data_IF_489453142901
#
_entry.id   IF_489453142901
#
_cell.length_a   1.000
_cell.length_b   1.000
_cell.length_c   1.000
_cell.angle_alpha   90.00
_cell.angle_beta   90.00
_cell.angle_gamma   90.00
#
_symmetry.space_group_name_H-M   'P 1'
#
loop_
_entity.id
_entity.type
_entity.pdbx_description
1 polymer ?
#
# COMPACT_ATOMS: atom_id res chain seq x y z
N UNK A 1 -32.43 -0.34 14.40
CA UNK A 1 -31.86 -1.80 14.22
C UNK A 1 -30.59 -1.98 14.13
N UNK A 2 -30.25 -2.55 15.74
CA UNK A 2 -29.19 -2.85 15.63
C UNK A 2 -28.40 -4.10 14.81
N UNK A 3 -27.55 -3.48 13.78
CA UNK A 3 -26.90 -4.54 12.63
C UNK A 3 -25.73 -5.40 13.71
N UNK A 4 -26.62 -6.78 14.50
CA UNK A 4 -25.16 -7.85 15.02
C UNK A 4 -24.75 -8.02 13.36
N UNK A 5 -23.03 -7.81 13.83
CA UNK A 5 -22.38 -8.13 12.96
C UNK A 5 -22.33 -10.00 12.49
N UNK A 6 -22.65 -10.40 11.71
CA UNK A 6 -22.89 -12.00 11.47
C UNK A 6 -21.31 -12.26 11.48
N UNK A 7 -21.24 -13.41 12.05
CA UNK A 7 -19.98 -14.33 12.40
C UNK A 7 -19.88 -14.52 10.76
N UNK A 8 -19.15 -14.16 9.65
CA UNK A 8 -18.91 -13.91 8.26
C UNK A 8 -19.00 -15.50 7.54
N UNK A 9 -19.69 -15.82 7.06
CA UNK A 9 -20.02 -17.10 7.04
C UNK A 9 -18.71 -17.39 5.81
N UNK A 10 -18.16 -18.33 5.95
CA UNK A 10 -16.89 -18.65 4.98
C UNK A 10 -16.76 -20.45 4.78
N UNK A 11 -16.27 -20.68 3.73
CA UNK A 11 -15.57 -21.86 3.75
C UNK A 11 -14.12 -21.44 4.01
N UNK A 12 -13.88 -22.89 4.68
CA UNK A 12 -12.08 -23.12 5.27
C UNK A 12 -12.18 -24.22 4.17
N UNK A 13 -11.08 -24.00 3.28
CA UNK A 13 -10.52 -24.75 2.53
C UNK A 13 -8.93 -25.40 2.60
N UNK A 14 -9.26 -26.88 2.88
CA UNK A 14 -8.48 -27.29 3.50
C UNK A 14 -7.54 -28.69 3.10
N UNK A 15 -8.25 -28.87 1.38
CA UNK A 15 -8.19 -29.95 0.51
C UNK A 15 -8.13 -29.37 -0.71
N UNK A 16 -7.34 -30.10 -1.55
CA UNK A 16 -7.29 -29.48 -2.86
C UNK A 16 -8.61 -29.50 -3.36
N UNK A 17 -9.52 -30.58 -3.76
CA UNK A 17 -11.16 -30.26 -4.40
C UNK A 17 -11.56 -28.84 -3.25
N UNK A 18 -11.27 -28.97 -2.51
CA UNK A 18 -12.43 -27.65 -2.18
C UNK A 18 -11.62 -26.11 -2.47
N UNK A 19 -10.08 -26.09 -2.69
CA UNK A 19 -9.74 -24.96 -3.60
C UNK A 19 -9.65 -25.36 -4.64
N UNK A 20 -10.06 -25.86 -5.50
CA UNK A 20 -10.58 -26.75 -6.94
C UNK A 20 -12.23 -25.86 -7.01
N UNK A 21 -12.92 -26.11 -6.03
CA UNK A 21 -14.17 -25.53 -6.00
C UNK A 21 -14.50 -24.10 -6.09
N UNK A 22 -13.59 -23.75 -4.92
CA UNK A 22 -13.24 -22.28 -4.83
C UNK A 22 -13.11 -21.41 -6.19
N UNK A 23 -12.30 -22.02 -6.82
CA UNK A 23 -11.75 -21.46 -8.11
C UNK A 23 -12.78 -21.44 -8.95
N UNK A 24 -13.35 -23.04 -9.25
CA UNK A 24 -14.89 -22.16 -9.84
C UNK A 24 -15.86 -21.68 -9.89
N UNK A 25 -16.53 -21.31 -8.42
CA UNK A 25 -17.00 -20.48 -8.25
C UNK A 25 -16.49 -19.02 -8.54
N UNK A 26 -15.55 -19.16 -7.97
CA UNK A 26 -15.11 -17.39 -8.38
C UNK A 26 -14.51 -17.12 -9.91
N UNK A 27 -14.48 -17.85 -11.03
CA UNK A 27 -14.04 -18.10 -12.31
C UNK A 27 -15.87 -17.69 -12.91
N UNK A 28 -16.92 -17.45 -11.81
CA UNK A 28 -18.45 -16.85 -12.36
C UNK A 28 -18.20 -15.29 -12.83
N UNK A 29 -17.30 -14.42 -11.80
CA UNK A 29 -17.21 -12.94 -11.79
C UNK A 29 -15.81 -12.36 -12.44
N UNK A 30 -15.96 -11.48 -12.69
CA UNK A 30 -14.83 -10.32 -13.63
C UNK A 30 -13.94 -9.68 -12.59
N UNK A 31 -14.23 -9.50 -11.41
CA UNK A 31 -13.64 -9.52 -10.12
C UNK A 31 -14.03 -9.53 -9.14
N UNK A 32 -12.92 -9.90 -8.02
CA UNK A 32 -13.03 -11.06 -6.75
C UNK A 32 -11.90 -10.59 -5.65
N UNK A 33 -12.16 -10.52 -4.76
CA UNK A 33 -11.49 -9.90 -3.53
C UNK A 33 -10.19 -10.96 -3.32
N UNK A 34 -9.39 -10.23 -2.98
CA UNK A 34 -8.07 -11.21 -2.63
C UNK A 34 -7.62 -10.42 -1.25
N UNK A 35 -6.96 -11.15 0.06
CA UNK A 35 -6.35 -10.83 0.78
C UNK A 35 -5.63 -12.09 1.52
N UNK A 36 -4.44 -11.91 2.32
CA UNK A 36 -3.28 -12.59 2.64
C UNK A 36 -3.11 -12.38 3.73
N UNK A 37 -2.77 -13.44 4.86
CA UNK A 37 -2.58 -13.49 6.36
C UNK A 37 -1.25 -14.26 6.53
N UNK A 38 -0.37 -14.13 7.22
CA UNK A 38 0.76 -14.79 7.46
C UNK A 38 1.58 -14.39 8.46
N UNK A 39 3.10 -14.59 8.66
CA UNK A 39 4.19 -14.52 9.15
C UNK A 39 5.18 -13.24 8.47
N UNK A 40 4.76 -11.96 8.61
CA UNK A 40 6.13 -11.35 8.29
C UNK A 40 5.78 -11.14 6.85
N UNK A 41 4.96 -10.99 5.99
CA UNK A 41 4.43 -11.36 5.15
C UNK A 41 5.67 -9.98 4.36
N UNK A 42 6.01 -10.45 3.06
CA UNK A 42 6.88 -9.56 2.41
C UNK A 42 8.53 -9.42 2.32
N UNK A 43 8.90 -9.71 3.94
CA UNK A 43 9.88 -9.80 4.28
C UNK A 43 10.91 -11.08 4.24
N UNK A 44 11.83 -11.46 4.44
CA UNK A 44 12.93 -12.60 4.16
C UNK A 44 12.41 -13.45 5.39
N UNK A 45 12.34 -14.68 5.07
CA UNK A 45 11.50 -15.48 5.86
C UNK A 45 10.09 -15.28 5.92
N UNK A 46 9.51 -14.59 5.45
CA UNK A 46 7.85 -14.40 5.57
C UNK A 46 7.57 -15.46 5.03
N UNK A 47 6.42 -15.69 5.89
CA UNK A 47 5.09 -17.00 5.44
C UNK A 47 3.99 -16.84 4.85
N UNK A 48 3.31 -17.18 4.51
CA UNK A 48 2.03 -17.35 4.12
C UNK A 48 1.23 -18.51 4.23
N UNK A 49 0.19 -17.96 5.21
CA UNK A 49 -0.46 -18.41 5.45
C UNK A 49 -2.13 -19.17 4.75
N UNK A 50 -2.98 -17.93 4.96
CA UNK A 50 -4.32 -18.26 4.54
C UNK A 50 -4.09 -17.16 2.94
N UNK A 51 -4.67 -17.50 2.53
CA UNK A 51 -5.69 -17.60 1.03
C UNK A 51 -7.05 -16.86 1.32
N UNK A 52 -7.12 -15.63 1.27
CA UNK A 52 -8.91 -15.30 1.78
C UNK A 52 -9.15 -14.47 0.11
N UNK A 53 -10.59 -15.27 0.01
CA UNK A 53 -10.69 -14.80 -1.67
C UNK A 53 -12.25 -14.59 -1.56
N UNK A 54 -12.87 -13.92 -2.10
CA UNK A 54 -13.99 -13.77 -2.31
C UNK A 54 -15.00 -13.36 -4.10
N UNK A 55 -16.31 -13.89 -4.11
CA UNK A 55 -16.69 -12.57 -5.02
C UNK A 55 -16.81 -11.00 -4.77
N UNK A 56 -17.12 -10.04 -5.78
CA UNK A 56 -17.02 -8.57 -5.12
C UNK A 56 -18.40 -8.32 -4.01
N UNK A 57 -19.14 -9.43 -3.99
CA UNK A 57 -20.11 -8.88 -2.97
C UNK A 57 -19.78 -9.51 -1.27
N UNK A 58 -18.62 -10.67 -1.37
CA UNK A 58 -18.51 -11.27 -0.44
C UNK A 58 -19.44 -11.91 0.22
N UNK A 59 -20.44 -12.73 -0.71
CA UNK A 59 -21.18 -13.91 -0.61
C UNK A 59 -20.61 -15.09 -0.38
N UNK A 60 -19.95 -15.24 -1.05
CA UNK A 60 -18.92 -16.52 -0.85
C UNK A 60 -18.01 -16.21 -0.43
N UNK A 61 -17.04 -16.65 0.44
CA UNK A 61 -15.88 -16.13 1.12
C UNK A 61 -15.00 -17.75 1.27
N UNK A 62 -14.32 -18.14 0.94
CA UNK A 62 -13.14 -18.95 0.61
C UNK A 62 -11.59 -19.20 1.44
N UNK A 63 -11.67 -19.10 2.45
CA UNK A 63 -10.42 -19.00 3.18
C UNK A 63 -9.95 -20.50 2.97
N UNK A 64 -8.29 -19.90 2.05
CA UNK A 64 -7.59 -21.46 1.74
C UNK A 64 -6.14 -21.21 2.78
N UNK A 65 -6.04 -22.49 3.47
CA UNK A 65 -5.12 -22.91 4.11
C UNK A 65 -3.88 -23.57 3.45
N UNK A 66 -3.04 -22.65 3.30
CA UNK A 66 -1.91 -22.95 1.94
C UNK A 66 -0.98 -23.62 2.60
N UNK A 67 -0.99 -23.84 4.05
CA UNK A 67 0.30 -24.65 4.79
C UNK A 67 -0.42 -26.14 4.68
N UNK A 68 -1.73 -25.99 4.74
CA UNK A 68 -2.08 -28.03 4.28
C UNK A 68 -2.47 -28.13 3.14
N UNK A 69 -2.30 -27.20 2.13
CA UNK A 69 -1.86 -27.08 0.79
C UNK A 69 -0.62 -26.64 0.16
N UNK A 70 0.25 -27.52 0.20
CA UNK A 70 1.79 -26.77 0.42
C UNK A 70 2.56 -27.28 -0.88
N UNK A 71 1.42 -28.88 -1.47
CA UNK A 71 2.12 -29.18 -2.98
C UNK A 71 1.83 -28.02 -3.95
N UNK A 72 2.52 -27.31 -4.18
CA UNK A 72 2.49 -25.98 -4.72
C UNK A 72 2.45 -26.64 -6.57
N UNK A 73 2.99 -28.15 -7.00
CA UNK A 73 2.57 -28.28 -7.90
C UNK A 73 1.38 -29.39 -8.45
N UNK A 74 0.53 -29.46 -6.94
CA UNK A 74 -0.58 -30.19 -7.34
C UNK A 74 -1.66 -29.48 -8.42
N UNK A 75 -1.99 -29.92 -9.25
CA UNK A 75 -3.00 -29.69 -10.37
C UNK A 75 -4.11 -29.17 -10.07
N UNK A 76 -4.80 -29.46 -8.49
CA UNK A 76 -5.89 -28.86 -8.63
C UNK A 76 -5.32 -27.55 -8.06
N UNK A 77 -4.87 -26.78 -7.60
CA UNK A 77 -4.38 -25.88 -7.55
C UNK A 77 -4.25 -25.21 -8.72
N UNK A 78 -3.83 -25.51 -10.42
CA UNK A 78 -3.88 -24.41 -11.03
C UNK A 78 -5.20 -23.93 -11.89
N UNK A 79 -6.39 -24.31 -11.54
CA UNK A 79 -7.77 -23.03 -11.58
C UNK A 79 -7.58 -22.08 -11.27
N UNK A 80 -7.15 -22.38 -9.85
CA UNK A 80 -6.96 -21.03 -8.42
C UNK A 80 -5.33 -20.15 -8.96
N UNK A 81 -4.69 -21.06 -9.62
CA UNK A 81 -3.56 -20.05 -9.82
C UNK A 81 -3.64 -19.14 -11.09
N UNK A 82 -4.50 -19.65 -12.20
CA UNK A 82 -4.71 -19.12 -13.27
C UNK A 82 -5.85 -18.32 -13.57
N UNK A 83 -6.76 -18.53 -12.19
CA UNK A 83 -7.53 -17.32 -11.32
C UNK A 83 -6.62 -15.51 -11.28
N UNK A 84 -5.84 -15.91 -10.60
CA UNK A 84 -4.60 -14.56 -9.80
C UNK A 84 -4.05 -14.01 -11.20
N UNK A 85 -3.62 -15.38 -11.98
CA UNK A 85 -2.37 -14.87 -13.00
C UNK A 85 -2.95 -14.00 -14.46
N UNK A 86 -4.80 -14.11 -14.28
CA UNK A 86 -5.78 -13.40 -15.57
C UNK A 86 -5.70 -11.84 -15.08
N UNK A 87 -4.76 -10.62 -16.38
CA UNK A 87 -5.08 -9.99 -15.96
C UNK A 87 -6.40 -9.22 -16.26
N UNK A 88 -7.46 -9.45 -17.12
CA UNK A 88 -8.90 -9.61 -17.14
C UNK A 88 -9.42 -9.69 -15.77
N UNK A 89 -9.46 -10.61 -15.11
CA UNK A 89 -9.98 -10.61 -13.99
C UNK A 89 -9.48 -9.35 -13.15
N UNK A 90 -10.42 -8.78 -11.89
CA UNK A 90 -9.90 -7.29 -11.37
C UNK A 90 -9.73 -8.51 -10.16
N UNK A 91 -8.49 -8.20 -9.33
CA UNK A 91 -8.33 -8.88 -8.19
C UNK A 91 -8.05 -7.32 -7.30
N UNK A 92 -9.64 -7.07 -6.30
CA UNK A 92 -9.72 -5.71 -5.19
C UNK A 92 -8.76 -6.17 -4.09
N UNK A 93 -7.62 -5.37 -3.96
CA UNK A 93 -7.23 -5.41 -2.54
C UNK A 93 -6.86 -4.24 -1.80
N UNK A 94 -6.66 -4.40 -0.38
CA UNK A 94 -6.17 -3.41 0.11
C UNK A 94 -4.92 -3.46 0.96
N UNK A 95 -4.04 -3.08 0.17
CA UNK A 95 -2.42 -2.91 0.51
C UNK A 95 -1.54 -4.26 0.01
N UNK A 96 -1.72 -4.60 -1.13
CA UNK A 96 -1.60 -5.72 -1.85
C UNK A 96 0.12 -6.10 -2.00
N UNK A 97 0.64 -4.94 -1.58
CA UNK A 97 2.49 -4.84 -1.85
C UNK A 97 3.04 -5.88 -1.52
N UNK A 98 2.51 -6.73 -0.42
CA UNK A 98 3.28 -7.97 -0.16
C UNK A 98 2.60 -9.35 -0.50
N UNK A 99 0.97 -9.00 -1.04
CA UNK A 99 0.95 -10.40 -1.85
C UNK A 99 1.14 -10.90 -2.98
N UNK A 100 1.96 -10.15 -3.55
CA UNK A 100 2.77 -10.15 -4.69
C UNK A 100 4.09 -10.85 -4.62
N UNK A 101 4.54 -10.45 -3.50
CA UNK A 101 5.74 -11.30 -3.12
C UNK A 101 5.43 -12.74 -2.26
N UNK A 102 4.81 -12.68 -1.94
CA UNK A 102 3.95 -14.01 -0.75
C UNK A 102 3.53 -15.02 -1.76
N UNK A 103 2.74 -14.65 -2.77
CA UNK A 103 1.61 -15.29 -3.83
C UNK A 103 2.99 -15.54 -4.56
N UNK A 104 3.57 -14.96 -5.64
CA UNK A 104 5.20 -15.31 -6.40
C UNK A 104 5.84 -16.12 -5.88
N UNK A 105 6.44 -16.65 -4.60
CA UNK A 105 8.07 -16.97 -3.73
C UNK A 105 6.89 -18.45 -3.17
N UNK A 106 5.72 -18.61 -3.12
CA UNK A 106 5.43 -19.79 -2.21
C UNK A 106 4.92 -20.14 -3.72
N UNK A 107 3.62 -20.12 -4.72
CA UNK A 107 3.40 -20.62 -5.60
C UNK A 107 4.31 -20.85 -7.52
N UNK A 108 5.12 -19.18 -7.34
CA UNK A 108 5.59 -19.51 -8.58
C UNK A 108 4.57 -18.10 -9.54
N UNK A 109 3.53 -18.03 -8.84
CA UNK A 109 2.25 -17.35 -9.65
C UNK A 109 2.47 -15.73 -9.31
N UNK A 110 2.21 -15.29 -10.71
CA UNK A 110 2.39 -13.93 -10.73
C UNK A 110 1.17 -13.20 -11.04
N UNK A 111 0.97 -12.29 -9.79
CA UNK A 111 -0.25 -11.75 -9.70
C UNK A 111 -1.09 -10.56 -10.48
N UNK A 112 -1.88 -10.72 -11.46
CA UNK A 112 -2.00 -9.51 -12.17
C UNK A 112 -3.38 -8.99 -12.03
N UNK A 113 -3.73 -8.10 -12.78
CA UNK A 113 -4.93 -7.12 -12.98
C UNK A 113 -5.50 -7.11 -11.18
N UNK A 114 -4.73 -6.19 -10.64
CA UNK A 114 -4.85 -5.58 -9.40
C UNK A 114 -5.68 -4.02 -9.16
N UNK A 115 -6.40 -3.84 -8.67
CA UNK A 115 -7.35 -2.42 -7.86
C UNK A 115 -7.00 -2.40 -6.47
N UNK A 116 -5.52 -1.97 -6.16
CA UNK A 116 -5.54 -1.03 -4.85
C UNK A 116 -6.78 -0.39 -4.02
N UNK A 117 -7.64 -0.59 -3.14
CA UNK A 117 -8.63 0.51 -2.62
C UNK A 117 -7.91 1.45 -1.96
N UNK A 118 -6.86 1.17 -1.47
CA UNK A 118 -6.18 2.26 -0.68
C UNK A 118 -5.65 3.48 -1.33
N UNK A 119 -5.22 2.94 -2.54
CA UNK A 119 -5.07 4.18 -3.31
C UNK A 119 -6.45 4.61 -4.15
N UNK A 120 -7.54 3.96 -3.75
CA UNK A 120 -8.65 4.87 -3.95
C UNK A 120 -8.92 5.83 -3.01
N UNK A 121 -8.88 5.77 -1.70
CA UNK A 121 -9.05 6.11 -0.19
C UNK A 121 -8.68 7.36 -0.59
N UNK A 122 -6.69 7.62 -1.20
CA UNK A 122 -6.59 8.53 -0.99
C UNK A 122 -6.49 9.55 -2.38
N UNK A 123 -6.72 8.73 -3.44
CA UNK A 123 -7.15 10.18 -4.25
C UNK A 123 -9.00 10.44 -4.29
N UNK A 124 -9.67 9.90 -3.66
CA UNK A 124 -10.93 10.22 -2.80
C UNK A 124 -11.00 11.17 -1.88
N UNK A 125 -9.82 10.94 -0.93
CA UNK A 125 -9.39 11.94 0.28
C UNK A 125 -9.47 13.60 -0.03
N UNK A 126 -10.48 14.06 0.68
CA UNK A 126 -10.35 15.65 0.21
C UNK A 126 -11.06 16.14 -0.84
N UNK A 127 -11.84 15.59 -1.57
CA UNK A 127 -12.41 15.79 -2.88
C UNK A 127 -13.85 17.03 -2.50
N UNK A 128 -14.30 16.97 -0.76
CA UNK A 128 -15.68 17.39 -0.63
C UNK A 128 -14.93 18.06 0.31
N UNK A 129 -14.98 19.63 -0.03
CA UNK A 129 -14.54 20.92 0.97
C UNK A 129 -13.65 21.12 1.81
N UNK A 130 -13.05 19.83 2.25
CA UNK A 130 -12.09 19.78 3.43
C UNK A 130 -10.77 19.64 3.15
N UNK A 131 -10.14 20.32 2.04
CA UNK A 131 -8.63 20.56 1.67
C UNK A 131 -7.92 19.88 2.51
N UNK A 132 -8.10 20.39 3.73
CA UNK A 132 -7.40 20.09 5.20
C UNK A 132 -7.97 18.72 5.73
N UNK A 133 -8.48 17.95 5.35
CA UNK A 133 -8.35 16.35 5.76
C UNK A 133 -7.14 15.27 5.73
N UNK A 134 -6.89 15.61 4.05
CA UNK A 134 -5.43 14.86 3.56
C UNK A 134 -4.49 15.71 3.87
N UNK A 135 -4.56 16.70 4.12
CA UNK A 135 -2.92 17.28 4.64
C UNK A 135 -2.98 17.22 6.25
N UNK A 136 -4.09 17.31 7.00
CA UNK A 136 -4.49 17.15 8.44
C UNK A 136 -3.85 15.22 8.77
N UNK A 137 -4.31 14.60 7.70
CA UNK A 137 -4.03 13.13 8.47
C UNK A 137 -2.53 12.78 8.48
N UNK A 138 -1.60 13.25 7.91
CA UNK A 138 -0.10 13.83 7.09
C UNK A 138 0.25 14.22 8.46
N UNK A 139 -0.29 15.76 8.14
CA UNK A 139 0.27 16.63 9.11
C UNK A 139 0.57 16.28 10.23
N UNK A 140 -0.47 15.00 11.05
CA UNK A 140 -0.10 14.58 12.27
C UNK A 140 0.88 13.65 12.49
N UNK A 141 1.25 13.26 11.59
CA UNK A 141 2.49 12.12 11.57
C UNK A 141 3.68 13.01 11.71
N UNK A 142 4.11 14.19 11.17
CA UNK A 142 5.03 14.53 10.91
C UNK A 142 4.84 16.19 11.99
N UNK A 143 4.24 15.98 13.55
CA UNK A 143 3.83 16.72 14.30
C UNK A 143 5.19 17.45 14.95
N UNK A 144 6.45 16.57 14.91
CA UNK A 144 7.81 17.52 14.96
C UNK A 144 8.19 18.30 14.55
N UNK A 145 8.25 18.47 12.83
CA UNK A 145 8.05 19.56 12.00
C UNK A 145 7.34 20.29 11.26
N UNK A 146 6.20 20.32 12.53
CA UNK A 146 4.92 21.11 11.87
C UNK A 146 4.80 22.27 12.02
N UNK A 147 6.10 22.93 12.04
CA UNK A 147 6.45 24.31 12.07
C UNK A 147 7.20 24.56 10.70
N UNK A 148 7.69 23.61 10.40
CA UNK A 148 8.31 23.82 9.14
C UNK A 148 7.48 23.57 8.03
N UNK A 149 6.76 22.67 8.27
CA UNK A 149 5.41 22.42 7.42
C UNK A 149 4.58 23.68 7.64
N UNK A 150 3.94 24.30 8.28
CA UNK A 150 3.51 25.27 8.17
C UNK A 150 3.91 26.10 7.47
N UNK A 151 5.28 26.62 7.76
CA UNK A 151 6.01 28.20 7.21
C UNK A 151 6.17 27.65 5.50
N UNK A 152 6.10 26.09 5.38
CA UNK A 152 5.81 25.50 3.75
C UNK A 152 5.61 24.31 3.34
N UNK A 153 4.07 24.82 3.30
CA UNK A 153 3.47 23.46 3.35
C UNK A 153 3.52 22.51 2.20
N UNK A 154 4.18 23.29 0.90
CA UNK A 154 4.89 22.74 -0.20
C UNK A 154 5.63 21.40 0.42
N UNK A 155 6.35 21.37 1.15
CA UNK A 155 6.76 20.11 1.82
C UNK A 155 6.02 18.46 1.63
N UNK A 156 4.69 18.88 2.00
CA UNK A 156 3.78 17.34 1.91
C UNK A 156 3.53 17.28 0.00
N UNK A 157 3.72 18.46 -0.69
CA UNK A 157 3.48 17.85 -1.80
C UNK A 157 3.71 16.03 -2.33
N UNK A 158 2.43 15.84 -3.13
CA UNK A 158 2.83 14.13 -3.52
C UNK A 158 2.75 13.41 -1.99
N UNK A 159 3.11 13.77 -0.84
CA UNK A 159 3.14 12.95 0.48
C UNK A 159 1.76 12.39 0.82
N UNK A 160 1.71 11.30 0.97
CA UNK A 160 -0.15 10.33 1.18
C UNK A 160 0.15 9.65 2.57
N UNK A 161 -0.09 9.76 3.84
CA UNK A 161 -0.17 8.54 4.31
C UNK A 161 -1.36 8.13 4.61
N UNK A 162 -0.88 6.62 4.45
CA UNK A 162 -1.92 5.74 4.14
C UNK A 162 -2.86 5.47 5.26
N UNK A 163 -4.13 4.64 4.84
CA UNK A 163 -4.99 4.44 6.31
C UNK A 163 -5.61 3.39 6.48
N UNK A 164 -4.98 2.16 7.33
CA UNK A 164 -5.59 0.91 7.72
C UNK A 164 -6.79 0.74 6.79
N UNK A 165 -7.43 -0.46 7.37
CA UNK A 165 -8.62 -0.98 6.27
C UNK A 165 -9.78 -0.81 7.23
N UNK A 166 -9.57 -0.67 8.70
CA UNK A 166 -10.74 -0.48 9.96
C UNK A 166 -10.93 0.78 9.56
N UNK A 167 -9.72 1.69 10.01
CA UNK A 167 -9.83 3.02 10.02
C UNK A 167 -10.53 3.87 8.80
N UNK A 168 -10.11 3.25 7.63
CA UNK A 168 -11.17 3.52 6.25
C UNK A 168 -12.68 3.45 6.48
N UNK A 169 -12.47 2.03 6.80
CA UNK A 169 -14.27 1.67 7.14
C UNK A 169 -14.94 2.61 8.15
N UNK A 170 -14.23 2.90 9.08
CA UNK A 170 -15.10 3.49 9.93
C UNK A 170 -14.95 5.39 9.69
N UNK A 171 -14.08 5.49 8.88
CA UNK A 171 -14.30 7.01 8.25
C UNK A 171 -15.52 7.02 7.51
N UNK A 172 -15.68 5.85 6.96
CA UNK A 172 -16.47 5.68 5.66
C UNK A 172 -18.03 5.52 6.37
N UNK A 173 -17.93 5.24 7.92
CA UNK A 173 -19.54 4.73 8.41
C UNK A 173 -19.57 3.26 7.41
N UNK A 174 -18.65 2.58 7.23
CA UNK A 174 -19.44 1.38 6.64
C UNK A 174 -19.37 0.43 8.49
N UNK A 175 -18.59 -0.01 9.26
CA UNK A 175 -18.77 0.07 10.44
C UNK A 175 -18.86 1.32 11.51
N UNK A 176 -19.39 0.60 12.69
CA UNK A 176 -19.71 1.33 13.44
C UNK A 176 -19.03 1.33 14.89
N UNK A 177 -19.09 2.02 16.09
CA UNK A 177 -18.05 2.32 16.93
C UNK A 177 -17.38 0.76 17.38
N UNK A 178 -18.20 0.06 17.47
CA UNK A 178 -18.41 -1.46 17.92
C UNK A 178 -18.03 -2.57 17.41
N UNK A 179 -17.87 -1.99 15.82
CA UNK A 179 -17.60 -3.26 14.60
C UNK A 179 -15.98 -2.97 14.21
N UNK A 180 -15.18 -2.70 14.98
CA UNK A 180 -13.90 -2.76 14.73
C UNK A 180 -13.09 -4.27 15.44
N UNK A 181 -11.74 -4.96 14.59
CA UNK A 181 -11.15 -5.64 14.82
C UNK A 181 -11.65 -6.26 16.56
N UNK A 182 -11.49 -7.53 16.56
CA UNK A 182 -11.56 -8.27 17.90
C UNK A 182 -10.68 -7.75 18.23
N UNK A 183 -11.02 -7.33 19.79
CA UNK A 183 -9.79 -6.96 21.06
C UNK A 183 -8.85 -8.21 21.05
N UNK A 184 -9.12 -9.60 21.23
CA UNK A 184 -8.91 -11.08 21.77
C UNK A 184 -7.92 -11.05 20.39
N UNK A 185 -8.16 -10.47 18.91
CA UNK A 185 -6.96 -10.78 17.68
C UNK A 185 -6.28 -10.26 17.78
N UNK A 186 -6.86 -8.88 18.41
CA UNK A 186 -5.37 -7.31 18.81
C UNK A 186 -4.83 -7.77 20.21
N UNK A 187 -5.06 -8.72 20.41
CA UNK A 187 -3.97 -8.61 21.96
C UNK A 187 -3.04 -9.90 21.31
N UNK A 188 -3.63 -10.67 20.69
CA UNK A 188 -2.88 -11.86 20.27
C UNK A 188 -1.54 -11.30 19.21
N UNK A 189 -2.14 -10.52 18.31
CA UNK A 189 -1.27 -9.77 17.39
C UNK A 189 -0.21 -9.27 18.07
N UNK A 190 -0.31 -8.85 19.04
CA UNK A 190 0.66 -7.92 20.18
C UNK A 190 1.59 -8.57 20.71
N UNK A 191 1.39 -10.00 21.05
CA UNK A 191 2.03 -10.60 21.79
C UNK A 191 2.61 -11.89 20.95
N UNK A 192 2.06 -12.84 20.20
CA UNK A 192 2.62 -13.57 19.04
C UNK A 192 3.19 -13.06 17.25
N UNK A 193 2.71 -11.67 16.97
CA UNK A 193 2.46 -10.70 15.67
C UNK A 193 2.47 -11.45 14.73
N UNK A 194 3.21 -11.79 13.72
CA UNK A 194 2.29 -12.86 12.57
C UNK A 194 2.36 -14.13 13.20
N UNK A 195 3.39 -14.88 13.68
CA UNK A 195 3.46 -16.16 14.01
C UNK A 195 2.42 -16.91 14.33
N UNK A 196 1.23 -16.35 15.08
CA UNK A 196 -0.14 -16.65 15.41
C UNK A 196 -1.00 -17.40 14.21
N UNK A 197 -0.60 -16.86 12.93
CA UNK A 197 -1.31 -17.24 11.38
C UNK A 197 -0.47 -18.68 11.42
N UNK A 198 0.52 -19.45 11.84
CA UNK A 198 1.52 -20.57 11.62
C UNK A 198 0.83 -21.86 12.02
N UNK A 199 0.19 -21.27 13.19
CA UNK A 199 -0.83 -22.03 14.64
C UNK A 199 -1.90 -23.09 13.58
N UNK A 200 -1.67 -24.45 14.11
CA UNK A 200 -2.49 -25.32 13.49
C UNK A 200 -3.34 -26.31 14.53
N UNK A 201 -4.35 -26.35 14.48
CA UNK A 201 -5.57 -25.86 13.83
C UNK A 201 -6.16 -24.50 14.20
N UNK A 202 -6.21 -23.57 13.07
CA UNK A 202 -6.11 -22.10 13.12
C UNK A 202 -7.33 -22.30 14.02
N UNK A 203 -7.27 -21.20 14.90
CA UNK A 203 -8.24 -20.93 16.16
C UNK A 203 -9.19 -20.42 15.51
N UNK A 204 -10.28 -20.27 15.47
CA UNK A 204 -11.48 -19.91 14.40
C UNK A 204 -11.72 -18.52 14.92
N UNK A 205 -11.45 -18.04 15.64
CA UNK A 205 -11.75 -16.59 15.76
C UNK A 205 -10.29 -15.81 14.23
N UNK A 206 -9.44 -16.32 14.34
CA UNK A 206 -8.47 -16.26 13.48
C UNK A 206 -9.27 -16.41 11.87
N UNK A 207 -9.94 -17.44 11.55
CA UNK A 207 -10.64 -17.48 10.62
C UNK A 207 -12.00 -16.24 10.78
N UNK A 208 -12.19 -16.18 11.39
CA UNK A 208 -13.43 -15.34 11.52
C UNK A 208 -13.16 -13.91 11.67
N UNK A 209 -11.93 -13.65 11.55
CA UNK A 209 -11.06 -12.10 11.45
C UNK A 209 -10.70 -12.09 9.94
N UNK A 210 -9.86 -13.34 9.59
CA UNK A 210 -9.76 -13.16 7.58
C UNK A 210 -11.14 -12.94 7.08
N UNK A 211 -12.10 -13.27 7.69
CA UNK A 211 -13.19 -13.79 6.20
C UNK A 211 -14.21 -12.38 6.29
N UNK A 212 -13.31 -11.28 7.52
CA UNK A 212 -14.38 -9.95 8.14
C UNK A 212 -13.46 -9.08 7.58
N UNK A 213 -11.88 -9.35 6.97
CA UNK A 213 -11.38 -8.01 6.56
C UNK A 213 -11.52 -8.32 5.00
N UNK A 214 -12.44 -9.28 4.40
CA UNK A 214 -13.03 -9.66 3.16
C UNK A 214 -14.00 -8.74 3.01
N UNK A 215 -15.31 -9.07 4.14
CA UNK A 215 -16.28 -8.19 3.84
C UNK A 215 -15.99 -7.15 4.03
N UNK A 216 -15.12 -6.42 4.65
CA UNK A 216 -14.65 -5.08 4.78
C UNK A 216 -14.53 -4.48 3.57
N UNK A 217 -13.41 -5.61 2.60
CA UNK A 217 -12.96 -5.06 1.84
C UNK A 217 -13.99 -4.61 0.51
N UNK A 218 -15.17 -5.61 0.88
CA UNK A 218 -16.28 -5.39 -0.19
C UNK A 218 -16.90 -4.25 -0.03
N UNK A 219 -17.57 -4.11 0.93
CA UNK A 219 -18.24 -2.64 1.68
C UNK A 219 -17.64 -1.37 1.28
N UNK A 220 -15.90 -1.23 1.61
CA UNK A 220 -15.39 -0.20 1.62
C UNK A 220 -15.32 -0.02 -0.57
N UNK A 221 -15.05 -1.10 -0.99
CA UNK A 221 -15.56 -1.00 -2.27
C UNK A 221 -16.59 -0.02 -2.85
N UNK A 222 -17.43 -0.69 -2.58
CA UNK A 222 -18.93 -0.05 -2.71
C UNK A 222 -19.09 0.73 -2.22
N UNK A 223 -18.75 1.84 -1.35
CA UNK A 223 -18.70 3.29 -0.97
C UNK A 223 -17.70 4.06 -1.89
N UNK A 224 -16.49 3.36 -2.23
CA UNK A 224 -15.20 3.96 -3.03
C UNK A 224 -15.00 4.07 -4.78
N UNK A 225 -15.43 2.88 -5.07
CA UNK A 225 -15.58 2.66 -6.48
C UNK A 225 -15.95 3.52 -7.45
N UNK A 226 -17.21 3.68 -6.91
CA UNK A 226 -18.37 4.65 -7.76
C UNK A 226 -17.64 5.95 -8.05
N UNK A 227 -16.42 6.50 -7.07
CA UNK A 227 -15.92 8.08 -7.01
C UNK A 227 -14.71 8.19 -8.24
N UNK A 228 -14.48 7.18 -8.83
CA UNK A 228 -12.92 7.10 -9.54
C UNK A 228 -13.17 6.65 -10.67
N UNK A 229 -12.47 6.60 -11.73
CA UNK A 229 -12.21 5.97 -13.29
C UNK A 229 -11.04 4.92 -12.58
N UNK A 230 -12.08 3.26 -13.03
CA UNK A 230 -11.30 2.39 -12.68
C UNK A 230 -9.76 1.93 -13.77
N UNK A 231 -9.78 2.83 -14.84
CA UNK A 231 -8.77 2.69 -15.69
C UNK A 231 -7.54 3.27 -15.44
N UNK A 232 -7.37 4.71 -14.90
CA UNK A 232 -6.50 5.31 -13.95
C UNK A 232 -5.75 4.55 -12.71
N UNK A 233 -6.70 3.73 -11.90
CA UNK A 233 -6.70 2.98 -11.09
C UNK A 233 -5.61 1.45 -10.84
N UNK A 234 -6.04 1.17 -12.48
CA UNK A 234 -5.16 -0.21 -12.57
C UNK A 234 -3.69 0.12 -13.00
N UNK A 235 -3.00 1.66 -13.28
CA UNK A 235 -2.20 1.74 -13.36
C UNK A 235 -1.64 2.47 -12.44
N UNK A 236 -1.87 2.73 -11.24
CA UNK A 236 -1.42 3.54 -10.37
C UNK A 236 -1.01 2.11 -9.34
N UNK A 237 -2.21 1.57 -9.11
CA UNK A 237 -2.02 0.09 -8.62
C UNK A 237 -0.84 -0.71 -9.23
N UNK A 238 -0.48 -1.12 -10.54
CA UNK A 238 0.33 -1.64 -11.09
C UNK A 238 1.79 -1.40 -10.59
N UNK A 239 1.88 0.05 -10.62
CA UNK A 239 2.68 0.62 -10.34
C UNK A 239 3.46 0.66 -8.51
N UNK A 240 2.02 0.97 -7.80
CA UNK A 240 1.82 0.35 -6.47
C UNK A 240 2.40 -0.77 -5.99
N UNK A 241 2.07 -1.97 -6.35
CA UNK A 241 2.13 -3.67 -6.66
C UNK A 241 4.32 -3.47 -6.46
N UNK A 242 4.51 -2.67 -7.14
CA UNK A 242 5.83 -3.33 -7.93
C UNK A 242 6.55 -2.21 -7.35
N UNK A 243 6.33 -1.95 -6.28
CA UNK A 243 7.04 -0.67 -5.33
C UNK A 243 8.25 -1.25 -4.44
N UNK A 244 8.28 -2.92 -4.25
CA UNK A 244 8.96 -3.35 -3.37
C UNK A 244 9.31 -4.74 -4.53
N UNK A 245 10.87 -4.60 -5.31
CA UNK A 245 10.91 -5.65 -6.42
C UNK A 245 11.27 -6.91 -6.04
N UNK A 246 11.54 -6.99 -4.44
CA UNK A 246 12.59 -8.45 -3.45
C UNK A 246 12.08 -7.89 -1.93
N UNK A 247 11.77 -8.99 -1.06
CA UNK A 247 11.83 -9.03 -0.14
C UNK A 247 12.67 -7.90 0.82
N UNK A 248 13.75 -8.96 0.47
CA UNK A 248 15.58 -7.44 0.80
C UNK A 248 15.14 -6.41 1.01
N UNK A 249 14.58 -5.75 -0.40
CA UNK A 249 14.44 -4.15 -0.58
C UNK A 249 12.86 -3.79 0.58
N UNK A 250 12.30 -4.60 0.64
CA UNK A 250 10.98 -4.33 1.22
C UNK A 250 11.61 -3.97 3.00
N UNK A 251 12.39 -5.33 3.23
CA UNK A 251 13.25 -4.98 4.41
C UNK A 251 14.05 -3.83 4.78
N UNK A 252 14.75 -3.10 3.61
CA UNK A 252 15.40 -2.61 4.16
C UNK A 252 14.82 -1.07 4.33
N UNK A 253 13.47 -1.18 3.99
CA UNK A 253 12.65 0.08 3.98
C UNK A 253 11.80 -0.08 5.48
N UNK A 254 11.96 -1.24 5.93
CA UNK A 254 10.99 -0.93 7.32
C UNK A 254 11.73 0.19 8.28
N UNK A 255 13.17 0.00 8.41
CA UNK A 255 13.25 1.17 9.09
C UNK A 255 13.16 2.76 9.33
N UNK A 256 12.40 2.76 7.61
CA UNK A 256 12.91 4.18 7.17
C UNK A 256 11.05 4.32 7.25
N UNK A 257 10.05 3.57 7.24
CA UNK A 257 8.69 3.19 7.59
C UNK A 257 8.13 4.14 6.31
N UNK A 258 8.63 3.65 5.08
CA UNK A 258 8.06 3.88 3.99
C UNK A 258 6.69 3.55 3.92
N UNK A 259 6.70 2.19 4.23
CA UNK A 259 5.09 1.54 4.61
C UNK A 259 4.01 1.94 4.62
N UNK A 260 4.37 3.26 5.29
CA UNK A 260 3.04 3.74 6.15
C UNK A 260 2.45 4.80 4.76
N UNK A 261 3.19 5.45 4.00
CA UNK A 261 3.13 5.95 2.68
C UNK A 261 2.48 5.62 1.39
N UNK A 262 1.97 6.52 0.85
CA UNK A 262 1.77 6.03 -0.80
C UNK A 262 3.30 5.98 -0.90
N UNK A 263 3.70 5.87 -1.85
CA UNK A 263 5.20 5.78 -2.50
C UNK A 263 5.22 7.08 -3.74
N UNK A 264 6.13 7.94 -3.28
CA UNK A 264 5.98 9.07 -4.58
C UNK A 264 5.99 8.38 -6.09
N UNK A 265 5.68 8.92 -7.10
CA UNK A 265 5.53 9.05 -8.13
C UNK A 265 4.28 7.96 -8.78
N UNK A 266 3.68 7.14 -7.70
CA UNK A 266 2.17 6.44 -7.70
C UNK A 266 1.07 6.78 -7.92
N UNK A 267 0.63 7.81 -7.19
CA UNK A 267 -0.40 8.67 -8.01
C UNK A 267 0.12 9.69 -8.81
N UNK A 268 0.88 10.56 -8.80
CA UNK A 268 0.94 11.28 -9.72
C UNK A 268 2.26 10.88 -10.56
N UNK A 269 1.79 10.20 -11.57
CA UNK A 269 2.74 9.30 -12.41
C UNK A 269 3.67 10.13 -13.39
N UNK A 270 4.87 9.88 -13.68
CA UNK A 270 5.84 10.85 -14.19
C UNK A 270 5.31 10.83 -15.97
N UNK A 271 5.63 12.22 -15.95
CA UNK A 271 5.67 11.81 -18.03
C UNK A 271 6.68 11.07 -18.34
N UNK A 272 5.96 10.96 -19.25
CA UNK A 272 6.77 9.24 -20.14
C UNK A 272 8.21 10.60 -20.95
N UNK A 273 8.91 9.52 -20.55
CA UNK A 273 10.73 10.40 -20.88
C UNK A 273 11.22 11.01 -19.67
N UNK A 274 10.27 11.87 -18.68
CA UNK A 274 11.15 12.45 -18.07
C UNK A 274 12.17 11.63 -17.49
N UNK A 275 13.27 12.75 -17.34
CA UNK A 275 14.49 12.40 -16.52
C UNK A 275 14.08 11.77 -14.74
N UNK A 276 14.46 11.01 -14.45
CA UNK A 276 14.58 9.73 -13.32
C UNK A 276 15.95 9.94 -12.50
N UNK A 277 15.64 10.44 -11.05
CA UNK A 277 16.80 10.54 -9.84
C UNK A 277 16.84 9.55 -9.25
N UNK A 278 17.64 8.85 -8.37
CA UNK A 278 18.11 8.21 -7.55
C UNK A 278 17.92 9.20 -6.45
N UNK A 279 17.08 8.04 -5.27
CA UNK A 279 17.39 8.76 -3.74
C UNK A 279 18.45 7.97 -2.96
N UNK A 280 19.59 8.78 -2.63
CA UNK A 280 20.55 7.86 -1.98
C UNK A 280 19.79 7.26 -0.76
N UNK A 281 18.52 7.40 0.18
CA UNK A 281 18.46 7.01 0.89
C UNK A 281 17.28 5.96 0.82
N UNK A 282 16.18 5.95 0.35
CA UNK A 282 15.06 4.84 -0.03
C UNK A 282 15.76 3.83 -1.59
N UNK A 283 16.83 4.58 -1.57
CA UNK A 283 17.12 3.88 -3.08
C UNK A 283 16.29 3.84 -4.22
N UNK A 284 15.34 4.34 -4.25
CA UNK A 284 14.13 4.74 -5.36
C UNK A 284 14.12 5.73 -6.48
N UNK A 285 14.04 5.28 -7.68
CA UNK A 285 14.45 6.45 -9.29
C UNK A 285 13.31 7.10 -9.33
N UNK A 286 13.24 8.28 -9.11
CA UNK A 286 11.96 9.04 -8.71
C UNK A 286 12.30 10.39 -9.59
N UNK A 287 11.13 10.96 -10.15
CA UNK A 287 11.11 12.39 -10.94
C UNK A 287 11.29 13.30 -9.87
N UNK A 288 11.54 14.39 -10.61
CA UNK A 288 12.50 15.75 -9.92
C UNK A 288 11.38 16.06 -8.61
N UNK A 289 10.02 16.07 -9.21
CA UNK A 289 8.66 16.77 -8.27
C UNK A 289 8.96 16.00 -6.98
N UNK A 290 9.48 14.69 -6.75
CA UNK A 290 9.73 14.59 -5.07
C UNK A 290 11.37 15.27 -4.70
N UNK A 291 11.72 15.96 -5.00
CA UNK A 291 13.18 16.15 -4.56
C UNK A 291 12.63 17.24 -4.36
N UNK A 292 13.85 18.51 -2.77
CA UNK A 292 14.17 19.70 -3.04
C UNK A 292 14.75 20.24 -3.72
N UNK A 293 14.60 21.46 -4.39
CA UNK A 293 15.45 22.15 -5.33
C UNK A 293 15.87 23.26 -5.39
N UNK A 294 16.91 23.57 -5.54
CA UNK A 294 17.65 25.33 -5.28
C UNK A 294 18.52 25.54 -6.48
N UNK A 295 18.28 26.95 -7.07
CA UNK A 295 19.08 27.61 -8.29
C UNK A 295 20.82 27.56 -7.25
N UNK A 296 21.85 27.11 -8.81
CA UNK A 296 23.33 27.34 -8.04
C UNK A 296 23.02 28.54 -7.24
N UNK A 297 24.06 29.05 -6.80
CA UNK A 297 24.41 29.89 -6.36
C UNK A 297 25.29 30.81 -7.78
N UNK A 298 25.14 32.12 -8.49
CA UNK A 298 26.05 32.32 -9.54
C UNK A 298 26.71 33.78 -8.60
N UNK A 299 27.95 33.76 -8.93
CA UNK A 299 28.94 34.22 -7.92
C UNK A 299 28.68 35.88 -7.86
N UNK A 300 27.51 36.75 -8.23
CA UNK A 300 27.53 37.52 -8.43
C UNK A 300 26.41 38.33 -7.56
N UNK A 301 25.41 37.17 -6.97
CA UNK A 301 24.50 37.29 -5.65
C UNK A 301 24.52 37.06 -4.36
N UNK A 302 25.46 38.02 -3.92
CA UNK A 302 25.75 38.06 -2.41
C UNK A 302 24.02 38.67 -2.06
N UNK A 303 23.37 37.79 -1.83
CA UNK A 303 21.81 38.06 -1.10
C UNK A 303 21.49 37.47 -0.88
N UNK A 304 20.95 36.85 0.18
CA UNK A 304 20.50 36.28 1.52
C UNK A 304 19.25 35.37 0.88
N UNK A 305 19.00 35.11 -0.04
CA UNK A 305 17.45 34.01 -0.18
C UNK A 305 17.51 32.45 -0.45
N UNK A 306 17.83 31.95 0.75
CA UNK A 306 17.83 30.55 0.36
C UNK A 306 16.46 29.64 0.62
N UNK A 307 15.35 30.55 -0.45
CA UNK A 307 14.36 30.10 -0.74
C UNK A 307 14.34 29.22 -1.90
N UNK A 308 13.13 28.09 -2.11
CA UNK A 308 13.30 27.04 -2.74
C UNK A 308 12.60 27.48 -4.29
N UNK A 309 13.02 27.41 -5.58
CA UNK A 309 11.91 27.70 -6.73
C UNK A 309 11.73 26.61 -7.03
N UNK A 310 10.67 26.36 -7.57
CA UNK A 310 9.67 26.21 -8.87
C UNK A 310 10.59 25.45 -9.94
N UNK A 311 10.86 24.22 -10.11
CA UNK A 311 11.05 23.75 -11.06
C UNK A 311 9.98 22.88 -11.77
N UNK A 312 9.16 23.66 -12.03
CA UNK A 312 7.83 22.32 -12.66
C UNK A 312 7.37 23.31 -14.25
N UNK A 313 7.58 21.93 -15.14
CA UNK A 313 7.41 22.30 -16.85
C UNK A 313 7.64 23.48 -17.50
N UNK A 314 9.18 24.03 -17.10
CA UNK A 314 10.17 24.91 -18.58
C UNK A 314 11.41 23.87 -18.66
N UNK A 315 11.13 24.33 -20.22
CA UNK A 315 12.61 23.59 -20.62
C UNK A 315 13.83 24.55 -19.75
N UNK A 316 15.06 23.57 -18.95
CA UNK A 316 15.45 24.02 -18.11
C UNK A 316 17.07 24.53 -19.49
N UNK A 317 16.69 25.95 -19.74
CA UNK A 317 17.45 26.96 -20.62
C UNK A 317 17.43 28.33 -19.94
N UNK A 318 18.38 27.69 -18.19
CA UNK A 318 18.38 28.90 -17.26
C UNK A 318 19.49 28.44 -16.33
N UNK A 319 19.30 29.20 -15.05
CA UNK A 319 21.21 29.06 -14.60
C UNK A 319 20.89 27.55 -13.43
N UNK A 320 22.22 26.83 -13.51
CA UNK A 320 22.55 25.64 -12.96
C UNK A 320 21.51 25.53 -11.44
N UNK A 321 20.57 24.46 -11.83
CA UNK A 321 19.93 24.12 -10.82
C UNK A 321 20.49 22.94 -10.05
N UNK A 322 20.58 23.04 -8.71
CA UNK A 322 20.96 21.89 -7.76
C UNK A 322 19.25 20.94 -7.34
N UNK A 323 19.49 19.59 -6.85
CA UNK A 323 18.36 18.90 -6.21
C UNK A 323 18.90 18.33 -4.72
N UNK A 324 18.09 18.23 -3.81
CA UNK A 324 19.00 16.84 -2.89
C UNK A 324 19.33 15.84 -3.52
N UNK A 325 19.93 14.47 -2.75
CA UNK A 325 20.31 12.97 -3.00
C UNK A 325 19.29 12.69 -2.21
N UNK A 326 18.56 13.12 -1.78
CA UNK A 326 17.35 12.59 -0.65
C UNK A 326 15.72 13.25 -0.98
N UNK A 327 15.04 12.38 -1.23
CA UNK A 327 13.85 12.42 -1.51
C UNK A 327 12.75 13.30 -0.54
N UNK A 328 12.03 14.33 -0.51
CA UNK A 328 11.23 15.46 0.00
C UNK A 328 10.93 14.29 1.71
N UNK A 329 10.46 12.86 0.99
CA UNK A 329 9.40 12.09 2.23
C UNK A 329 10.29 11.34 3.21
N UNK A 330 12.11 10.91 2.59
CA UNK A 330 12.65 10.38 3.43
C UNK A 330 13.47 11.47 4.31
N UNK A 331 13.57 13.00 3.52
CA UNK A 331 14.03 14.21 4.40
C UNK A 331 12.70 14.21 5.55
N UNK A 332 12.00 14.44 5.71
CA UNK A 332 10.83 14.59 6.61
C UNK A 332 10.97 13.33 7.51
N UNK A 333 11.08 12.09 7.16
CA UNK A 333 10.73 10.93 8.12
C UNK A 333 12.25 11.56 8.92
N UNK A 334 13.40 11.49 8.54
CA UNK A 334 14.34 11.89 9.29
C UNK A 334 14.46 12.87 10.43
N UNK A 335 14.22 13.74 9.43
CA UNK A 335 13.09 15.36 10.72
C UNK A 335 12.96 14.73 11.92
N UNK A 336 12.02 14.07 11.39
CA UNK A 336 10.62 13.53 12.03
C UNK A 336 11.43 12.57 13.87
N UNK A 337 12.38 11.87 12.60
CA UNK A 337 12.76 10.48 14.03
C UNK A 337 13.95 11.67 14.55
N UNK A 338 14.28 13.17 14.44
CA UNK A 338 15.57 13.57 15.46
C UNK A 338 16.77 12.69 14.57
N UNK A 339 16.69 12.19 13.51
CA UNK A 339 18.18 11.66 13.25
C UNK A 339 19.17 12.35 13.01
N UNK A 340 20.39 12.59 13.42
CA UNK A 340 21.35 12.93 13.04
C UNK A 340 21.42 13.09 12.07
N UNK A 341 21.86 14.28 10.86
CA UNK A 341 22.28 14.06 9.83
C UNK A 341 23.33 13.08 9.59
N UNK A 342 23.33 11.80 9.37
CA UNK A 342 23.88 11.00 9.28
C UNK A 342 24.60 10.77 7.76
N UNK A 343 24.87 12.11 7.25
CA UNK A 343 25.65 12.43 5.84
C UNK A 343 24.73 13.90 5.86
N UNK A 344 25.39 14.87 4.82
CA UNK A 344 24.94 16.03 4.63
C UNK A 344 23.58 15.60 3.33
N UNK A 345 22.83 16.02 3.37
CA UNK A 345 21.82 16.58 2.12
C UNK A 345 22.62 16.65 1.27
N UNK A 346 23.43 16.26 0.30
CA UNK A 346 24.05 17.00 -0.67
C UNK A 346 23.11 17.50 -1.69
N UNK A 347 23.72 18.77 -2.46
CA UNK A 347 22.81 19.50 -3.67
C UNK A 347 23.56 19.14 -4.34
N UNK A 348 22.88 17.67 -5.94
CA UNK A 348 23.70 17.71 -6.63
C UNK A 348 23.21 18.47 -7.86
N UNK A 349 24.00 18.98 -8.78
CA UNK A 349 23.54 19.57 -9.94
C UNK A 349 22.65 18.40 -10.47
N UNK A 350 21.76 19.14 -11.19
CA UNK A 350 21.05 18.47 -12.35
C UNK A 350 21.82 17.58 -13.96
N UNK A 351 22.84 18.01 -14.17
CA UNK A 351 23.49 17.95 -15.17
C UNK A 351 24.10 16.49 -14.54
#
# INVERSE_FOLDING_TARGET
>A
MATNGPGAQYTFCTTYDAATRAAQVLSASSTIILHCQGRDLGLPDGELSIIALSDPAASEVFLLDVLLLCDKHNPALAPLFSLLERPDITKLVWDGRTYLLEIADTYGVLLQGVIDLQLVEVSTRGKKSEKNLRAQHTMRYFKSVMKDIRNNPRLLDGIHRLLGLDSCAANLRVINALGGKDPAVTNLHRTDGGSMWLHRPLPAMLLDYAAHDIWLISRVADVLLPRVSVEQLREASARYMRVYPTREAKEAHVPLELSKFVPLDVVDAPLPGAPRYYCARCERTLSLSCFGTRQTPTEEAEGDSDTPVNVCSTVLTGPAFQRWTVCHLCVLIACRNLEVQTGPWEWTPLL
#
